data_IF_479503218828
#
_entry.id   IF_479503218828
#
_cell.length_a   1.000
_cell.length_b   1.000
_cell.length_c   1.000
_cell.angle_alpha   90.00
_cell.angle_beta   90.00
_cell.angle_gamma   90.00
#
_symmetry.space_group_name_H-M   'P 1'
#
loop_
_entity.id
_entity.type
_entity.pdbx_description
1 polymer ?
#
# COMPACT_ATOMS: atom_id res chain seq x y z
N UNK A 1 -13.49 6.89 -2.94
CA UNK A 1 -12.21 6.39 -1.62
C UNK A 1 -11.37 5.69 -2.44
N UNK A 2 -11.39 4.72 -2.87
CA UNK A 2 -10.79 3.68 -3.31
C UNK A 2 -9.49 4.41 -4.59
N UNK A 3 -10.81 5.01 -5.50
CA UNK A 3 -10.15 5.83 -6.19
C UNK A 3 -9.02 6.96 -5.76
N UNK A 4 -9.21 8.08 -4.75
CA UNK A 4 -8.25 9.14 -3.83
C UNK A 4 -7.23 8.06 -3.35
N UNK A 5 -7.44 6.94 -2.92
CA UNK A 5 -6.19 6.24 -2.35
C UNK A 5 -5.01 5.55 -3.20
N UNK A 6 -5.46 4.88 -4.35
CA UNK A 6 -4.93 4.63 -5.54
C UNK A 6 -4.11 6.12 -6.41
N UNK A 7 -4.85 6.85 -6.30
CA UNK A 7 -4.10 8.15 -6.25
C UNK A 7 -3.02 8.68 -6.16
N UNK A 8 -3.40 8.86 -4.42
CA UNK A 8 -2.51 9.23 -3.97
C UNK A 8 -0.91 8.34 -3.61
N UNK A 9 -1.28 7.27 -3.52
CA UNK A 9 -0.32 6.06 -3.15
C UNK A 9 0.50 6.34 -4.87
N UNK A 10 -0.02 6.12 -5.99
CA UNK A 10 0.91 6.54 -7.24
C UNK A 10 1.84 8.26 -7.05
N UNK A 11 1.08 9.23 -6.24
CA UNK A 11 1.80 10.28 -6.25
C UNK A 11 2.70 9.90 -4.94
N UNK A 12 2.91 9.34 -4.30
CA UNK A 12 4.15 8.88 -3.43
C UNK A 12 4.50 7.87 -3.89
N UNK A 13 4.90 7.77 -5.27
CA UNK A 13 6.05 6.73 -5.96
C UNK A 13 5.56 5.29 -5.57
N UNK A 14 4.29 4.68 -5.13
CA UNK A 14 4.03 3.21 -4.79
C UNK A 14 3.62 2.69 -6.48
N UNK A 15 3.67 1.49 -6.53
CA UNK A 15 3.41 1.13 -7.13
C UNK A 15 1.59 0.07 -7.04
N UNK A 16 0.61 0.66 -8.36
CA UNK A 16 -0.27 0.46 -8.00
C UNK A 16 -1.15 -0.58 -8.94
N UNK A 17 -1.11 -1.71 -8.91
CA UNK A 17 -1.56 -2.44 -10.15
C UNK A 17 -2.64 -3.54 -9.77
N UNK A 18 -3.32 -4.11 -10.65
CA UNK A 18 -4.36 -4.95 -10.47
C UNK A 18 -3.62 -6.47 -10.49
N UNK A 19 -4.19 -7.38 -9.25
CA UNK A 19 -3.64 -8.71 -9.65
C UNK A 19 -4.75 -9.41 -10.54
N UNK A 20 -4.16 -10.63 -11.08
CA UNK A 20 -4.88 -11.58 -11.66
C UNK A 20 -6.16 -12.16 -11.66
N UNK A 21 -6.57 -11.84 -10.00
CA UNK A 21 -8.00 -11.93 -9.36
C UNK A 21 -8.48 -10.43 -9.30
N UNK A 22 -8.40 -9.63 -10.27
CA UNK A 22 -8.84 -8.51 -10.55
C UNK A 22 -8.98 -7.20 -9.18
N UNK A 23 -8.00 -7.66 -8.37
CA UNK A 23 -8.23 -6.91 -7.10
C UNK A 23 -6.92 -5.71 -7.16
N UNK A 24 -6.66 -4.41 -6.49
CA UNK A 24 -5.83 -3.73 -6.82
C UNK A 24 -5.32 -4.09 -5.47
N UNK A 25 -3.70 -4.03 -5.65
CA UNK A 25 -2.82 -4.03 -4.50
C UNK A 25 -1.60 -2.85 -4.88
N UNK A 26 -1.20 -2.67 -3.69
CA UNK A 26 -0.21 -1.46 -3.45
C UNK A 26 0.82 -2.08 -3.01
N UNK A 27 2.24 -1.68 -3.59
CA UNK A 27 3.69 -2.23 -3.39
C UNK A 27 4.73 -1.05 -3.23
N UNK A 28 5.70 -1.22 -2.26
CA UNK A 28 7.17 -0.62 -2.43
C UNK A 28 7.37 -0.53 -4.11
N UNK A 29 8.29 0.42 -4.27
CA UNK A 29 9.16 0.14 -5.44
C UNK A 29 10.16 -0.70 -4.78
N UNK A 30 10.51 -0.59 -3.85
CA UNK A 30 11.68 -0.61 -3.10
C UNK A 30 11.63 -2.46 -3.09
N UNK A 31 13.10 -2.99 -3.23
CA UNK A 31 12.67 -4.33 -2.83
C UNK A 31 12.32 -5.26 -1.82
N UNK A 32 12.96 -4.43 -0.10
CA UNK A 32 12.36 -4.44 1.06
C UNK A 32 11.71 -2.88 1.53
N UNK A 33 10.51 -3.36 2.56
CA UNK A 33 10.23 -4.34 2.77
C UNK A 33 9.22 -5.08 2.13
N UNK A 34 9.42 -6.20 1.95
CA UNK A 34 8.07 -6.71 1.58
C UNK A 34 7.00 -6.73 1.55
N UNK A 35 6.33 -6.01 1.49
CA UNK A 35 4.98 -5.70 2.19
C UNK A 35 3.87 -5.55 0.60
N UNK A 36 2.76 -5.61 0.87
CA UNK A 36 1.37 -5.47 -0.26
C UNK A 36 0.99 -4.94 0.75
N UNK A 37 -0.15 -4.01 0.13
CA UNK A 37 -1.95 -3.99 0.79
C UNK A 37 -2.28 -4.42 -0.86
N UNK A 38 -3.42 -5.42 -0.47
CA UNK A 38 -4.35 -5.87 -1.55
C UNK A 38 -6.01 -5.81 -1.27
N UNK A 39 -6.50 -5.26 -2.08
CA UNK A 39 -8.06 -4.67 -1.81
C UNK A 39 -8.94 -5.98 -2.14
N UNK A 40 -9.50 -6.17 -1.16
CA UNK A 40 -10.74 -7.92 -0.94
C UNK A 40 -11.76 -7.23 -0.78
N UNK A 41 -12.34 -7.23 -1.62
CA UNK A 41 -14.40 -6.58 -1.61
C UNK A 41 -13.98 -5.42 -1.15
N UNK A 42 -14.05 -5.12 0.56
CA UNK A 42 -14.18 -3.38 0.65
C UNK A 42 -12.77 -3.31 1.82
N UNK A 43 -11.89 -4.38 2.14
CA UNK A 43 -11.15 -4.03 2.89
C UNK A 43 -9.83 -4.24 2.18
N UNK A 44 -8.40 -3.35 2.51
CA UNK A 44 -7.28 -3.44 2.35
C UNK A 44 -6.88 -4.04 3.62
N UNK A 45 -6.14 -5.31 3.06
CA UNK A 45 -5.20 -6.55 3.27
C UNK A 45 -3.76 -6.13 3.55
N UNK A 46 -2.96 -6.28 4.53
CA UNK A 46 -1.66 -6.05 4.55
C UNK A 46 -1.33 -7.51 4.33
N UNK A 47 -0.23 -7.75 3.46
CA UNK A 47 0.25 -8.87 3.21
C UNK A 47 1.99 -8.38 3.56
N UNK A 48 2.66 -9.20 4.61
CA UNK A 48 4.20 -9.12 5.00
C UNK A 48 4.91 -10.84 4.12
N UNK A 49 5.82 -10.64 3.48
CA UNK A 49 5.69 -11.77 2.07
C UNK A 49 4.63 -11.93 1.92
N UNK A 50 4.13 -13.29 2.31
CA UNK A 50 3.18 -14.09 2.00
C UNK A 50 1.95 -14.15 2.74
N UNK A 51 2.02 -14.04 4.31
CA UNK A 51 1.69 -13.53 5.18
C UNK A 51 0.39 -12.46 5.15
N UNK A 52 -0.83 -12.95 5.36
CA UNK A 52 -2.01 -11.97 5.36
C UNK A 52 -1.66 -11.46 7.35
N UNK A 53 -1.36 -10.08 7.71
CA UNK A 53 -1.38 -9.52 8.55
C UNK A 53 -2.22 -9.08 9.48
N UNK A 54 -2.88 -7.52 8.84
CA UNK A 54 -3.80 -6.63 8.81
C UNK A 54 -5.14 -5.91 8.03
N UNK A 55 -5.80 -6.51 8.38
CA UNK A 55 -6.94 -5.68 7.55
C UNK A 55 -7.49 -4.27 8.02
N UNK A 56 -7.72 -3.25 6.71
CA UNK A 56 -8.04 -2.30 7.08
C UNK A 56 -8.86 -1.69 6.35
N UNK A 57 -9.75 -0.45 6.59
CA UNK A 57 -10.57 -0.20 6.13
C UNK A 57 -9.54 1.21 4.85
N UNK A 58 -10.17 1.50 4.22
CA UNK A 58 -9.77 3.17 3.16
C UNK A 58 -8.89 3.80 3.86
N UNK A 59 -9.15 4.51 4.89
CA UNK A 59 -8.98 5.47 5.52
C UNK A 59 -7.43 4.90 6.59
N UNK A 60 -7.45 4.14 7.00
CA UNK A 60 -6.42 3.04 7.58
C UNK A 60 -5.62 3.22 6.70
N UNK A 61 -5.92 2.60 5.56
CA UNK A 61 -4.80 1.82 4.81
C UNK A 61 -4.18 3.63 4.25
N UNK A 62 -4.79 4.25 3.98
CA UNK A 62 -4.41 5.56 3.43
C UNK A 62 -3.51 6.39 4.60
N UNK A 63 -3.85 6.26 5.93
CA UNK A 63 -2.43 6.34 6.59
C UNK A 63 -1.81 5.70 7.18
N UNK A 64 -1.81 4.09 6.97
CA UNK A 64 -0.05 3.11 6.66
C UNK A 64 0.35 3.49 5.50
N UNK A 65 0.00 3.94 4.56
CA UNK A 65 0.80 4.09 3.08
C UNK A 65 1.70 5.73 3.57
N UNK A 66 0.63 6.50 4.14
CA UNK A 66 1.14 8.01 4.46
C UNK A 66 2.89 7.77 5.14
N UNK A 67 2.69 7.04 6.42
CA UNK A 67 3.29 6.61 7.44
C UNK A 67 4.61 6.24 6.37
N UNK A 68 4.42 4.91 5.69
CA UNK A 68 5.47 4.48 4.75
C UNK A 68 6.27 5.37 4.40
N UNK A 69 5.28 6.46 3.69
CA UNK A 69 6.32 7.45 2.89
C UNK A 69 6.74 8.20 3.47
N UNK A 70 6.05 8.91 4.38
CA UNK A 70 6.98 10.15 5.28
C UNK A 70 8.51 9.44 6.43
N UNK A 71 8.78 7.89 6.46
CA UNK A 71 9.64 7.49 7.11
C UNK A 71 10.39 7.71 5.99
N UNK A 72 10.38 6.51 4.47
CA UNK A 72 11.27 6.77 3.57
C UNK A 72 11.68 8.25 3.02
N UNK A 73 10.84 9.37 3.09
CA UNK A 73 11.44 10.63 2.57
C UNK A 73 12.19 11.13 3.79
N UNK A 74 12.47 10.87 5.04
CA UNK A 74 13.39 11.17 6.18
C UNK A 74 14.66 10.00 5.65
N UNK A 75 14.55 9.19 5.69
CA UNK A 75 16.18 8.03 5.15
C UNK A 75 17.15 8.25 4.24
N UNK A 76 16.09 9.46 3.04
CA UNK A 76 16.78 9.91 1.63
C UNK A 76 17.07 11.15 2.39
N UNK A 77 16.90 12.25 3.52
CA UNK A 77 17.00 13.28 3.67
C UNK A 77 18.69 13.35 4.48
N UNK A 78 19.11 11.93 5.18
CA UNK A 78 20.13 11.67 6.15
C UNK A 78 21.63 11.83 5.51
#
# INVERSE_FOLDING_TARGET
>A
MLKTLIHQAKGWGFLCTVDVAGNWQITPKEPLPHWRLRLIKDRWILIVGDSPQISFRAEEALAFINYRFSRRKADVSS
#
